data_IF_299045677671
#
_entry.id   IF_299045677671
#
_cell.length_a   1.000
_cell.length_b   1.000
_cell.length_c   1.000
_cell.angle_alpha   90.00
_cell.angle_beta   90.00
_cell.angle_gamma   90.00
#
_symmetry.space_group_name_H-M   'P 1'
#
loop_
_entity.id
_entity.type
_entity.pdbx_description
1 polymer ?
#
# COMPACT_ATOMS: atom_id res chain seq x y z
N UNK A 1 -42.17 -21.14 13.17
CA UNK A 1 -40.83 -21.35 13.75
C UNK A 1 -39.88 -21.55 11.97
N UNK A 2 -39.90 -20.29 11.11
CA UNK A 2 -39.50 -20.43 9.72
C UNK A 2 -38.93 -19.06 9.45
N UNK A 3 -39.23 -17.74 10.29
CA UNK A 3 -38.30 -16.96 9.87
C UNK A 3 -36.75 -16.68 10.61
N UNK A 4 -36.22 -17.55 10.92
CA UNK A 4 -34.81 -17.28 11.17
C UNK A 4 -34.24 -18.26 9.89
N UNK A 5 -34.67 -19.10 9.22
CA UNK A 5 -34.04 -19.86 8.35
C UNK A 5 -33.40 -19.35 6.94
N UNK A 6 -34.67 -17.82 6.54
CA UNK A 6 -34.34 -17.25 5.86
C UNK A 6 -33.32 -16.22 5.60
N UNK A 7 -33.15 -15.39 6.70
CA UNK A 7 -32.50 -14.45 7.16
C UNK A 7 -30.84 -14.62 6.90
N UNK A 8 -30.55 -16.28 6.51
CA UNK A 8 -28.95 -16.60 6.64
C UNK A 8 -29.00 -16.88 4.97
N UNK A 9 -29.84 -16.51 4.27
CA UNK A 9 -29.49 -16.87 3.01
C UNK A 9 -29.23 -15.59 2.16
N UNK A 10 -29.56 -14.41 2.34
CA UNK A 10 -30.04 -13.62 2.00
C UNK A 10 -28.37 -12.26 2.33
N UNK A 11 -27.33 -12.51 2.76
CA UNK A 11 -26.86 -11.77 3.08
C UNK A 11 -24.87 -11.78 2.57
N UNK A 12 -25.51 -12.00 1.11
CA UNK A 12 -24.62 -11.60 0.44
C UNK A 12 -24.46 -9.87 -0.02
N UNK A 13 -23.78 -9.49 0.78
CA UNK A 13 -23.47 -7.96 1.04
C UNK A 13 -22.86 -7.72 -0.05
N UNK A 14 -23.84 -6.63 -1.03
CA UNK A 14 -22.98 -6.10 -2.34
C UNK A 14 -21.63 -5.60 -1.87
N UNK A 15 -20.73 -5.67 -2.58
CA UNK A 15 -19.74 -5.57 -3.03
C UNK A 15 -18.99 -4.19 -2.85
N UNK A 16 -19.19 -4.00 -1.45
CA UNK A 16 -18.76 -2.69 -0.55
C UNK A 16 -17.66 -2.71 -1.07
N UNK A 17 -16.85 -2.11 -2.04
CA UNK A 17 -15.69 -1.52 -2.38
C UNK A 17 -15.36 -0.92 -0.71
N UNK A 18 -14.86 -1.82 0.25
CA UNK A 18 -13.82 -1.19 0.89
C UNK A 18 -13.03 -0.77 0.83
N UNK A 19 -12.74 1.07 0.65
CA UNK A 19 -11.46 1.82 0.58
C UNK A 19 -10.52 1.30 1.30
N UNK A 20 -10.38 0.90 2.40
CA UNK A 20 -9.37 0.42 3.37
C UNK A 20 -8.32 -0.83 2.54
N UNK A 21 -9.51 -1.67 2.11
CA UNK A 21 -8.75 -2.88 1.16
C UNK A 21 -8.25 -2.84 0.17
N UNK A 22 -8.59 -1.58 -0.47
CA UNK A 22 -8.05 -0.58 -2.07
C UNK A 22 -6.92 -0.35 -1.87
N UNK A 23 -6.69 0.46 -0.66
CA UNK A 23 -5.53 0.60 -0.31
C UNK A 23 -4.82 -0.04 0.00
N UNK A 24 -4.87 -1.01 0.88
CA UNK A 24 -4.26 -2.17 1.07
C UNK A 24 -3.31 -3.26 0.06
N UNK A 25 -4.45 -2.72 -1.16
CA UNK A 25 -3.74 -3.88 -2.19
C UNK A 25 -2.77 -3.06 -3.33
N UNK A 26 -3.33 -1.77 -3.38
CA UNK A 26 -2.01 -1.13 -4.00
C UNK A 26 -1.50 -0.95 -3.40
N UNK A 27 -1.33 -0.76 -2.44
CA UNK A 27 -0.24 -0.52 -1.27
C UNK A 27 0.86 -1.44 -1.46
N UNK A 28 0.48 -2.94 -1.23
CA UNK A 28 1.11 -3.91 -1.12
C UNK A 28 1.73 -4.33 -2.41
N UNK A 29 0.95 -4.38 -3.70
CA UNK A 29 1.35 -4.75 -5.24
C UNK A 29 3.15 -3.73 -5.31
N UNK A 30 2.21 -2.16 -5.19
CA UNK A 30 3.47 -1.28 -5.74
C UNK A 30 4.98 -1.45 -4.72
N UNK A 31 4.70 -1.60 -2.96
CA UNK A 31 5.50 -2.36 -2.25
C UNK A 31 6.64 -3.46 -3.11
N UNK A 32 6.08 -4.96 -3.00
CA UNK A 32 6.19 -5.65 -3.71
C UNK A 32 6.95 -5.51 -5.51
N UNK A 33 5.87 -4.58 -5.77
CA UNK A 33 7.08 -4.44 -7.50
C UNK A 33 8.42 -3.17 -7.66
N UNK A 34 8.16 -2.30 -6.20
CA UNK A 34 9.11 -1.59 -6.34
C UNK A 34 10.12 -2.83 -5.66
N UNK A 35 10.51 -3.64 -4.62
CA UNK A 35 11.40 -4.65 -4.42
C UNK A 35 12.10 -5.46 -5.70
N UNK A 36 11.18 -6.31 -6.31
CA UNK A 36 11.49 -7.32 -7.43
C UNK A 36 12.24 -5.85 -8.83
N UNK A 37 11.97 -4.64 -9.18
CA UNK A 37 12.70 -4.08 -9.15
C UNK A 37 13.95 -4.08 -8.94
N UNK A 38 13.96 -3.27 -7.64
CA UNK A 38 15.17 -3.15 -6.90
C UNK A 38 16.08 -4.39 -7.29
N UNK A 39 15.74 -5.42 -6.82
CA UNK A 39 16.38 -7.04 -6.51
C UNK A 39 17.34 -7.18 -8.21
N UNK A 40 16.26 -6.97 -9.08
CA UNK A 40 16.38 -7.90 -10.68
C UNK A 40 16.95 -7.09 -11.33
N UNK A 41 17.12 -5.37 -11.31
CA UNK A 41 17.39 -4.23 -12.19
C UNK A 41 17.78 -3.36 -11.69
N UNK A 42 18.80 -3.19 -11.00
CA UNK A 42 19.30 -2.07 -10.15
C UNK A 42 19.42 -0.92 -10.92
N UNK A 43 19.77 -1.06 -11.97
CA UNK A 43 19.71 -0.04 -12.74
C UNK A 43 18.33 0.95 -13.42
N UNK A 44 17.38 0.12 -13.00
CA UNK A 44 15.87 1.00 -12.69
C UNK A 44 15.62 1.23 -11.35
N UNK A 45 16.65 1.99 -10.33
CA UNK A 45 16.29 1.64 -8.99
C UNK A 45 15.86 3.25 -8.55
N UNK A 46 15.81 4.05 -9.65
CA UNK A 46 14.43 5.23 -9.60
C UNK A 46 12.94 5.25 -9.67
N UNK A 47 12.76 3.67 -10.52
CA UNK A 47 11.51 3.55 -10.60
C UNK A 47 10.54 2.94 -8.73
N UNK A 48 11.77 1.97 -8.31
CA UNK A 48 12.28 0.95 -7.36
C UNK A 48 11.14 2.02 -6.16
N UNK A 49 12.00 3.33 -6.45
CA UNK A 49 11.71 4.77 -5.83
C UNK A 49 10.15 5.11 -5.34
N UNK A 50 10.28 5.36 -6.70
CA UNK A 50 8.70 5.75 -6.90
C UNK A 50 7.49 4.90 -6.34
N UNK A 51 7.80 3.75 -6.70
CA UNK A 51 6.88 2.68 -5.96
C UNK A 51 6.61 2.34 -4.99
N UNK A 52 7.84 2.37 -3.92
CA UNK A 52 7.78 2.43 -2.70
C UNK A 52 7.32 3.81 -2.19
N UNK A 53 7.79 4.76 -2.84
CA UNK A 53 7.00 5.88 -2.06
C UNK A 53 5.34 5.58 -2.41
N UNK A 54 4.59 5.60 -3.46
CA UNK A 54 3.67 5.36 -3.27
C UNK A 54 3.16 4.05 -2.42
N UNK A 55 3.47 3.14 -2.36
CA UNK A 55 3.22 1.96 -1.36
C UNK A 55 3.19 2.67 -0.14
N UNK A 56 4.54 3.60 0.43
CA UNK A 56 4.20 4.22 1.21
C UNK A 56 3.23 4.67 2.28
N UNK A 57 3.08 5.35 0.76
CA UNK A 57 1.58 6.49 0.96
C UNK A 57 0.25 5.88 0.81
N UNK A 58 0.07 4.73 0.34
CA UNK A 58 -1.25 3.98 -0.02
C UNK A 58 -1.36 2.94 1.77
N UNK A 59 -0.20 2.74 1.95
CA UNK A 59 0.22 1.66 3.26
C UNK A 59 -0.24 2.73 4.99
N UNK A 60 0.24 4.18 4.50
CA UNK A 60 -0.09 5.29 6.01
C UNK A 60 -1.37 5.57 5.47
N UNK A 61 -2.04 5.65 4.73
CA UNK A 61 -3.63 5.78 4.79
C UNK A 61 -4.53 5.00 5.21
N UNK A 62 -4.30 3.50 4.59
CA UNK A 62 -4.81 2.51 5.31
C UNK A 62 -5.00 2.40 6.35
N UNK A 63 -3.21 2.45 7.00
CA UNK A 63 -2.88 2.02 8.84
C UNK A 63 -4.06 2.96 9.14
N UNK A 64 -4.09 4.65 8.95
CA UNK A 64 -4.89 5.59 10.06
C UNK A 64 -6.27 4.57 9.90
N UNK A 65 -6.79 4.40 8.58
CA UNK A 65 -8.40 4.06 8.63
C UNK A 65 -8.76 2.71 9.50
N UNK A 66 -7.00 1.66 9.71
CA UNK A 66 -7.42 0.67 10.27
C UNK A 66 -6.85 0.92 11.81
N UNK A 67 -6.54 1.80 12.06
CA UNK A 67 -6.24 1.93 13.22
C UNK A 67 -4.55 1.61 14.24
N UNK A 68 -3.93 0.88 12.74
CA UNK A 68 -2.21 0.59 13.07
C UNK A 68 -1.67 1.33 13.39
N UNK A 69 -1.41 1.90 14.61
CA UNK A 69 -0.77 3.06 15.34
C UNK A 69 0.92 2.60 15.02
N UNK A 70 1.56 1.33 14.93
CA UNK A 70 2.98 0.80 14.76
C UNK A 70 3.04 0.61 13.25
N UNK A 71 2.10 0.57 12.48
CA UNK A 71 2.49 0.51 11.26
C UNK A 71 2.34 1.99 10.43
N UNK A 72 1.56 2.74 10.96
CA UNK A 72 1.64 4.10 10.86
C UNK A 72 2.63 4.45 10.88
N UNK A 73 3.61 4.49 12.27
CA UNK A 73 4.63 4.70 12.13
C UNK A 73 6.06 4.46 11.14
N UNK A 74 6.00 3.64 11.26
CA UNK A 74 6.74 2.41 10.00
C UNK A 74 6.78 3.32 9.04
N UNK A 75 5.12 3.33 8.19
CA UNK A 75 4.98 4.12 6.89
C UNK A 75 5.47 5.37 7.08
N UNK A 76 5.21 6.00 7.97
CA UNK A 76 5.89 7.70 7.95
C UNK A 76 7.40 7.45 7.47
N UNK A 77 8.00 6.68 8.11
CA UNK A 77 9.50 6.41 7.90
C UNK A 77 9.65 5.78 6.81
N UNK A 78 9.38 4.79 5.99
CA UNK A 78 9.41 4.76 5.03
C UNK A 78 8.86 5.80 3.60
N UNK A 79 8.13 6.47 4.02
CA UNK A 79 7.82 7.76 3.05
C UNK A 79 9.19 8.51 3.16
N UNK A 80 9.37 8.94 4.24
CA UNK A 80 10.88 9.76 4.71
C UNK A 80 11.90 8.82 3.33
N UNK A 81 12.81 7.55 4.09
CA UNK A 81 12.98 7.02 3.44
C UNK A 81 12.84 7.24 1.67
N UNK A 82 12.00 6.95 1.19
CA UNK A 82 11.47 7.02 0.01
C UNK A 82 11.46 7.73 -0.94
N UNK A 83 11.34 9.56 0.31
CA UNK A 83 11.45 10.47 -0.64
C UNK A 83 13.24 11.22 -0.70
N UNK A 84 13.66 10.83 0.33
CA UNK A 84 15.42 10.83 0.11
C UNK A 84 15.67 10.32 -1.22
N UNK A 85 15.21 8.99 -1.28
CA UNK A 85 15.74 7.76 -2.47
C UNK A 85 15.40 8.57 -3.91
N UNK A 86 14.40 8.98 -3.96
CA UNK A 86 13.85 9.64 -5.14
C UNK A 86 14.78 10.84 -5.47
N UNK A 87 15.20 11.77 -4.25
CA UNK A 87 15.93 12.85 -4.38
C UNK A 87 17.69 12.42 -4.65
N UNK A 88 17.64 11.77 -4.03
CA UNK A 88 19.49 11.45 -4.16
C UNK A 88 19.24 10.02 -5.96
N UNK A 89 18.57 9.94 -5.80
CA UNK A 89 18.68 9.29 -7.61
C UNK A 89 18.73 10.00 -8.84
N UNK A 90 17.62 11.38 -8.43
CA UNK A 90 17.58 12.50 -9.39
C UNK A 90 18.86 13.40 -9.12
N UNK A 91 19.11 13.48 -8.13
CA UNK A 91 21.07 14.39 -7.87
C UNK A 91 22.20 12.87 -8.71
N UNK A 92 21.83 12.04 -8.37
CA UNK A 92 22.76 11.38 -9.60
C UNK A 92 22.99 11.32 -11.02
N UNK A 93 21.54 11.66 -11.46
CA UNK A 93 21.54 11.93 -12.82
C UNK A 93 21.90 13.20 -13.26
N UNK A 94 21.57 13.75 -13.07
CA UNK A 94 22.24 15.51 -13.44
C UNK A 94 23.71 15.76 -12.48
#
# INVERSE_FOLDING_TARGET
>A
METKIEQSFTKDKPLELDFKKILEVIGSYAGVSGALIMSFMPEFAFFAWILWLLSSVALMAFSIKAELRYILRLQIVFTIINVSGVYNTIGSVI
#
